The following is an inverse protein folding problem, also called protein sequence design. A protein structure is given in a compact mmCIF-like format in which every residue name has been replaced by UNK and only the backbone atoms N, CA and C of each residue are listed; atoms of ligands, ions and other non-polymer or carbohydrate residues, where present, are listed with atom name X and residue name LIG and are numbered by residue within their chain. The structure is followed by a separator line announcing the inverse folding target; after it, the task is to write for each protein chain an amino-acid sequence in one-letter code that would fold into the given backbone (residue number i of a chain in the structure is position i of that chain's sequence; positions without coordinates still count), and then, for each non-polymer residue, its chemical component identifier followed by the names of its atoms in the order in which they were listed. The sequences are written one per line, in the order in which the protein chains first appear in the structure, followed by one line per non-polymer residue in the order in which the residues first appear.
data_IF_744163489891
#
_entry.id   IF_744163489891
#
_cell.length_a   1.000
_cell.length_b   1.000
_cell.length_c   1.000
_cell.angle_alpha   90.00
_cell.angle_beta   90.00
_cell.angle_gamma   90.00
#
_symmetry.space_group_name_H-M   'P 1'
#
loop_
_entity.id
_entity.type
_entity.pdbx_description
1 polymer ?
#
# COMPACT_ATOMS: atom_id res chain seq x y z
N UNK A 1 -16.42 8.99 9.05
CA UNK A 1 -15.20 8.38 10.41
C UNK A 1 -13.82 8.67 9.33
N UNK A 2 -13.55 9.14 9.79
CA UNK A 2 -11.97 9.02 9.91
C UNK A 2 -11.15 8.23 10.75
N UNK A 3 -10.70 7.31 10.72
CA UNK A 3 -10.10 6.16 11.72
C UNK A 3 -8.40 7.33 12.19
N UNK A 4 -8.67 7.76 13.17
CA UNK A 4 -7.54 8.32 13.73
C UNK A 4 -6.51 7.47 14.05
N UNK A 5 -6.59 6.25 14.24
CA UNK A 5 -5.76 5.42 14.49
C UNK A 5 -6.43 3.89 13.83
N UNK A 6 -6.52 3.30 12.51
CA UNK A 6 -6.77 2.20 12.46
C UNK A 6 -6.39 1.26 12.99
N UNK A 7 -7.10 -0.15 13.51
CA UNK A 7 -6.69 -1.34 14.51
C UNK A 7 -5.82 -1.65 14.61
N UNK A 8 -4.97 -1.92 15.23
CA UNK A 8 -3.21 -2.26 15.65
C UNK A 8 -3.60 -3.46 14.52
N UNK A 9 -2.52 -3.13 13.43
CA UNK A 9 -2.31 -4.22 12.29
C UNK A 9 -2.40 -3.88 10.92
N UNK A 10 -3.46 -2.85 10.84
CA UNK A 10 -3.93 -2.51 9.85
C UNK A 10 -3.58 -0.90 9.43
N UNK A 11 -3.32 -0.36 8.23
CA UNK A 11 -3.02 0.99 7.53
C UNK A 11 -4.31 0.87 6.33
N UNK A 12 -4.45 2.63 5.93
CA UNK A 12 -4.56 3.04 5.40
C UNK A 12 -3.68 2.73 4.23
N UNK A 13 -4.64 3.57 3.30
CA UNK A 13 -3.32 3.61 1.57
C UNK A 13 -1.95 4.52 1.77
N UNK A 14 -2.70 5.77 2.61
CA UNK A 14 -1.15 6.60 3.11
C UNK A 14 0.11 6.23 3.70
N UNK A 15 -1.01 5.19 4.91
CA UNK A 15 0.46 4.88 5.73
C UNK A 15 0.81 3.23 5.50
N UNK A 16 0.13 2.62 4.44
CA UNK A 16 0.61 1.27 3.73
C UNK A 16 1.57 2.15 2.91
N UNK A 17 1.34 3.47 2.32
CA UNK A 17 2.54 3.61 0.96
C UNK A 17 3.67 4.28 2.01
N UNK A 18 3.32 4.91 3.17
CA UNK A 18 4.74 5.29 3.81
C UNK A 18 5.82 4.09 4.03
N UNK A 19 4.90 2.95 5.20
CA UNK A 19 5.61 1.73 5.69
C UNK A 19 6.23 1.34 4.73
N UNK A 20 5.86 0.97 3.14
CA UNK A 20 6.58 0.76 2.21
C UNK A 20 7.60 1.13 1.25
N UNK A 21 7.65 2.34 1.75
CA UNK A 21 8.35 3.12 1.18
C UNK A 21 7.92 3.82 -0.70
N UNK A 22 6.57 3.36 -0.65
CA UNK A 22 6.21 3.67 -2.06
C UNK A 22 5.36 4.72 -2.43
N UNK A 23 4.98 5.46 -3.94
CA UNK A 23 3.75 6.07 -3.70
C UNK A 23 2.51 5.41 -3.34
N UNK A 24 1.29 5.81 -3.35
CA UNK A 24 0.01 5.69 -2.90
C UNK A 24 -0.22 5.11 -3.65
N UNK A 25 0.11 5.59 -5.47
CA UNK A 25 -0.53 5.08 -6.65
C UNK A 25 0.00 3.67 -6.76
N UNK A 26 1.24 3.57 -6.14
CA UNK A 26 1.61 1.69 -6.07
C UNK A 26 0.84 0.60 -5.63
N UNK A 27 0.24 1.50 -4.09
CA UNK A 27 -0.26 0.35 -3.42
C UNK A 27 -2.03 0.04 -4.40
N UNK A 28 -2.44 1.06 -4.99
CA UNK A 28 -3.52 0.68 -5.37
C UNK A 28 -3.52 0.04 -6.36
N UNK A 29 -1.96 0.33 -7.62
CA UNK A 29 -1.45 -1.07 -8.62
C UNK A 29 -1.04 -2.46 -7.89
N UNK A 30 -1.26 -2.44 -6.77
CA UNK A 30 -0.81 -3.63 -6.19
C UNK A 30 -2.74 -4.41 -6.07
N UNK A 31 -3.04 -3.84 -5.37
CA UNK A 31 -4.55 -4.37 -5.43
C UNK A 31 -5.10 -4.28 -6.54
N UNK A 32 -5.05 -3.96 -7.58
CA UNK A 32 -5.42 -3.93 -8.71
C UNK A 32 -5.03 -5.15 -9.79
N UNK A 33 -3.94 -5.30 -9.52
CA UNK A 33 -3.20 -6.72 -9.74
C UNK A 33 -3.01 -7.84 -9.13
N UNK A 34 -4.19 -7.96 -8.26
CA UNK A 34 -4.11 -8.77 -6.90
C UNK A 34 -3.29 -9.37 -6.23
N UNK A 35 -1.67 -8.21 -6.03
CA UNK A 35 -0.91 -8.31 -5.16
C UNK A 35 -1.22 -8.30 -3.61
N UNK A 36 -1.96 -7.33 -3.15
CA UNK A 36 -2.28 -7.00 -1.95
C UNK A 36 -4.10 -7.12 -2.05
N UNK A 37 -4.65 -7.19 -1.18
CA UNK A 37 -5.86 -7.91 -0.70
C UNK A 37 -6.70 -6.48 0.37
N UNK A 38 -7.82 -6.00 -0.19
CA UNK A 38 -8.50 -5.04 1.03
C UNK A 38 -8.88 -5.82 2.16
N UNK A 39 -8.47 -5.59 3.54
CA UNK A 39 -8.71 -6.41 4.55
C UNK A 39 -10.43 -6.02 5.16
N UNK A 40 -10.82 -4.32 4.73
CA UNK A 40 -12.05 -3.67 4.98
C UNK A 40 -11.83 -2.36 5.00
N UNK A 41 -12.32 -1.03 5.01
CA UNK A 41 -12.57 0.00 4.87
C UNK A 41 -14.25 0.04 4.33
N UNK A 42 -13.60 1.70 3.20
CA UNK A 42 -15.44 2.44 2.83
C UNK A 42 -14.44 2.02 1.04
N UNK A 43 -15.20 2.29 -0.36
CA UNK A 43 -14.94 1.64 -1.61
C UNK A 43 -13.78 3.58 -1.36
N UNK A 44 -13.71 4.25 -0.66
CA UNK A 44 -13.43 5.76 -0.81
C UNK A 44 -12.20 5.88 0.26
N UNK A 45 -12.05 4.61 1.41
CA UNK A 45 -10.98 4.71 2.31
C UNK A 45 -10.96 3.24 2.61
N UNK A 46 -9.77 2.71 1.59
CA UNK A 46 -9.32 0.93 2.24
C UNK A 46 -8.47 0.81 2.67
N UNK A 47 -8.67 -0.03 3.73
CA UNK A 47 -7.91 -0.57 4.88
C UNK A 47 -7.04 -1.90 4.29
N UNK A 48 -5.71 -1.30 4.59
CA UNK A 48 -5.08 -2.97 4.47
C UNK A 48 -4.05 -3.62 5.66
N UNK A 49 -3.76 -4.49 5.63
CA UNK A 49 -2.91 -5.80 6.42
C UNK A 49 -1.52 -5.38 6.60
N UNK A 50 -0.98 -4.70 7.68
CA UNK A 50 0.74 -4.59 7.79
C UNK A 50 1.51 -5.54 7.19
N UNK A 51 1.14 -6.90 7.60
CA UNK A 51 1.43 -8.05 6.75
C UNK A 51 1.52 -8.22 5.24
N UNK A 52 0.05 -7.51 4.63
CA UNK A 52 -0.11 -8.29 3.24
C UNK A 52 0.71 -6.97 2.41
N UNK A 53 0.61 -5.57 3.12
CA UNK A 53 1.73 -4.74 1.82
C UNK A 53 3.18 -5.01 2.85
N UNK A 54 3.65 -5.64 3.89
CA UNK A 54 4.99 -6.35 3.71
C UNK A 54 5.53 -7.36 3.10
N UNK A 55 4.22 -8.62 3.03
CA UNK A 55 4.64 -9.42 2.02
C UNK A 55 4.41 -9.08 0.27
N UNK A 56 3.48 -8.13 -0.29
CA UNK A 56 3.45 -7.50 -1.24
C UNK A 56 4.56 -6.81 -1.57
N UNK A 57 5.68 -5.84 -0.28
CA UNK A 57 6.55 -5.09 -0.83
C UNK A 57 8.12 -6.58 -1.39
N UNK A 58 8.02 -7.58 -0.65
CA UNK A 58 9.09 -8.45 -0.56
C UNK A 58 8.48 -9.33 -2.15
N UNK A 59 7.15 -9.87 -2.17
CA UNK A 59 6.90 -10.79 -3.23
C UNK A 59 8.01 -9.61 -4.47
N UNK A 60 8.92 -10.44 -5.19
CA UNK A 60 9.39 -10.00 -6.45
C UNK A 60 8.84 -9.25 -7.32
N UNK A 61 8.81 -7.91 -7.67
CA UNK A 61 7.92 -7.16 -8.55
C UNK A 61 8.94 -7.25 -9.77
N UNK A 62 8.75 -7.44 -11.02
CA UNK A 62 9.00 -7.18 -12.22
C UNK A 62 9.33 -5.68 -11.68
N UNK A 63 10.18 -4.91 -12.02
CA UNK A 63 10.71 -3.36 -11.86
C UNK A 63 10.80 -3.02 -13.26
N UNK A 64 9.80 -2.76 -14.01
CA UNK A 64 9.85 -1.97 -15.26
C UNK A 64 10.81 -0.91 -15.36
N UNK A 65 11.76 -1.34 -15.76
CA UNK A 65 13.10 -0.19 -15.84
C UNK A 65 12.95 1.32 -16.24
N UNK A 66 12.84 2.19 -15.64
CA UNK A 66 12.47 3.75 -15.81
C UNK A 66 11.39 4.16 -14.18
N UNK A 67 10.75 3.27 -13.60
CA UNK A 67 10.24 3.64 -12.40
C UNK A 67 10.96 4.24 -11.35
N UNK A 68 12.07 4.18 -11.23
CA UNK A 68 13.10 4.97 -9.71
C UNK A 68 13.40 6.37 -10.08
N UNK A 69 12.41 6.94 -10.25
CA UNK A 69 12.62 8.38 -10.12
C UNK A 69 12.58 8.58 -8.95
N UNK A 70 13.61 8.85 -7.73
CA UNK A 70 13.62 9.30 -6.49
C UNK A 70 13.21 10.85 -6.84
N UNK A 71 12.40 11.58 -6.58
CA UNK A 71 11.97 12.71 -6.31
C UNK A 71 12.22 13.02 -4.73
N UNK A 72 13.77 13.24 -4.45
CA UNK A 72 14.32 13.55 -2.79
C UNK A 72 14.14 14.80 -3.38
N UNK A 73 13.33 15.55 -2.29
CA UNK A 73 13.21 16.97 -2.11
C UNK A 73 13.87 17.61 -0.66
#
# INVERSE_FOLDING_TARGET
MEYLLPPIGTLTTTMAAQSADVAPATIRDWVRRGLLTRCGGSPKRPIYRVADVQAARYAAKPTRAGQRGTTAA
#
